data_IF_270964597175
#
_entry.id   IF_270964597175
#
_cell.length_a   1.000
_cell.length_b   1.000
_cell.length_c   1.000
_cell.angle_alpha   90.00
_cell.angle_beta   90.00
_cell.angle_gamma   90.00
#
_symmetry.space_group_name_H-M   'P 1'
#
loop_
_entity.id
_entity.type
_entity.pdbx_description
1 polymer ?
#
# COMPACT_ATOMS: atom_id res chain seq x y z
N UNK A 1 43.28 -41.46 41.60
CA UNK A 1 43.49 -40.54 39.56
C UNK A 1 42.19 -41.72 39.05
N UNK A 2 41.98 -43.06 39.37
CA UNK A 2 41.15 -43.77 38.31
C UNK A 2 39.12 -43.47 38.22
N UNK A 3 38.96 -43.00 39.01
CA UNK A 3 37.27 -42.02 39.58
C UNK A 3 37.15 -41.03 38.74
N UNK A 4 38.06 -40.49 37.66
CA UNK A 4 38.14 -39.15 36.74
C UNK A 4 38.00 -39.55 35.52
N UNK A 5 39.11 -40.21 35.85
CA UNK A 5 39.22 -41.06 33.91
C UNK A 5 38.70 -41.86 33.10
N UNK A 6 37.70 -42.61 33.94
CA UNK A 6 36.63 -43.37 33.10
C UNK A 6 35.69 -42.53 32.87
N UNK A 7 34.88 -41.84 33.84
CA UNK A 7 33.74 -40.69 33.07
C UNK A 7 34.15 -40.02 31.96
N UNK A 8 35.24 -39.19 31.78
CA UNK A 8 35.50 -38.69 30.68
C UNK A 8 36.54 -39.40 29.57
N UNK A 9 36.78 -41.05 29.85
CA UNK A 9 36.44 -41.52 28.46
C UNK A 9 35.06 -41.94 28.26
N UNK A 10 34.05 -41.91 28.31
CA UNK A 10 32.74 -42.49 28.70
C UNK A 10 32.45 -41.27 27.67
N UNK A 11 32.67 -39.82 27.88
CA UNK A 11 32.05 -38.71 27.41
C UNK A 11 32.49 -38.44 26.34
N UNK A 12 33.91 -38.95 25.99
CA UNK A 12 34.88 -38.83 24.62
C UNK A 12 34.45 -39.59 23.87
N UNK A 13 33.87 -40.59 24.22
CA UNK A 13 33.43 -41.99 23.01
C UNK A 13 31.96 -41.78 22.92
N UNK A 14 31.13 -41.13 23.94
CA UNK A 14 29.99 -40.76 23.46
C UNK A 14 29.61 -39.76 22.49
N UNK A 15 30.92 -38.49 22.87
CA UNK A 15 30.37 -37.29 21.52
C UNK A 15 31.21 -37.55 20.49
N UNK A 16 32.07 -38.67 20.13
CA UNK A 16 33.28 -39.23 19.19
C UNK A 16 31.71 -39.95 18.27
N UNK A 17 31.19 -40.89 18.79
CA UNK A 17 29.79 -41.10 18.15
C UNK A 17 28.77 -40.41 17.64
N UNK A 18 28.24 -39.69 18.39
CA UNK A 18 27.08 -38.46 18.46
C UNK A 18 27.86 -37.74 17.48
N UNK A 19 29.04 -36.75 17.19
CA UNK A 19 29.85 -36.64 16.43
C UNK A 19 29.92 -37.21 14.74
N UNK A 20 30.12 -38.51 14.98
CA UNK A 20 30.14 -39.70 13.50
C UNK A 20 28.51 -39.71 12.68
N UNK A 21 27.49 -39.94 14.00
CA UNK A 21 25.98 -39.79 13.04
C UNK A 21 25.26 -38.80 12.80
N UNK A 22 25.95 -37.54 13.54
CA UNK A 22 25.69 -36.16 12.88
C UNK A 22 26.09 -35.81 11.53
N UNK A 23 27.80 -36.11 11.39
CA UNK A 23 28.04 -36.02 9.71
C UNK A 23 27.82 -36.84 8.69
N UNK A 24 27.35 -38.08 8.79
CA UNK A 24 26.60 -39.06 8.43
C UNK A 24 25.32 -38.67 8.16
N UNK A 25 24.39 -38.63 9.07
CA UNK A 25 22.84 -37.40 9.02
C UNK A 25 23.46 -36.45 7.79
N UNK A 26 24.24 -35.50 8.22
CA UNK A 26 24.24 -34.23 7.30
C UNK A 26 25.11 -34.68 6.46
N UNK A 27 25.21 -35.65 5.60
CA UNK A 27 25.84 -36.30 3.91
C UNK A 27 24.56 -36.81 3.67
N UNK A 28 23.59 -37.46 4.44
CA UNK A 28 22.68 -38.19 4.11
C UNK A 28 21.33 -37.32 3.42
N UNK A 29 21.39 -36.08 4.37
CA UNK A 29 20.18 -35.18 4.21
C UNK A 29 20.76 -34.04 3.73
N UNK A 30 21.89 -34.23 2.79
CA UNK A 30 22.46 -32.67 2.04
C UNK A 30 21.59 -32.82 0.74
N UNK A 31 20.43 -31.49 0.75
CA UNK A 31 19.89 -31.54 -0.49
C UNK A 31 20.79 -30.51 -1.37
N UNK A 32 21.29 -30.91 -2.52
CA UNK A 32 22.21 -29.97 -3.60
C UNK A 32 21.23 -28.89 -3.69
N UNK A 33 21.83 -27.38 -3.12
CA UNK A 33 20.75 -26.87 -3.53
C UNK A 33 21.56 -25.73 -4.94
N UNK A 34 20.10 -25.81 -5.91
CA UNK A 34 20.55 -25.47 -7.09
C UNK A 34 21.52 -23.73 -7.33
N UNK A 35 21.67 -23.26 -8.02
CA UNK A 35 22.56 -22.48 -8.46
C UNK A 35 21.85 -21.28 -8.84
N UNK A 36 21.08 -21.67 -9.67
CA UNK A 36 20.23 -20.75 -9.94
C UNK A 36 18.98 -20.40 -8.68
N UNK A 37 18.58 -20.69 -7.63
CA UNK A 37 17.91 -20.62 -6.54
C UNK A 37 19.06 -19.59 -5.99
N UNK A 38 20.20 -20.12 -5.54
CA UNK A 38 21.08 -19.30 -4.90
C UNK A 38 20.72 -17.95 -5.38
N UNK A 39 21.05 -17.68 -7.00
CA UNK A 39 21.32 -16.56 -7.59
C UNK A 39 20.01 -15.80 -7.04
N UNK A 40 18.45 -16.41 -7.85
CA UNK A 40 17.55 -15.46 -7.64
C UNK A 40 17.29 -15.32 -6.45
N UNK A 41 17.70 -16.05 -4.99
CA UNK A 41 17.48 -15.65 -3.59
C UNK A 41 18.42 -13.91 -3.59
N UNK A 42 19.40 -14.03 -3.59
CA UNK A 42 20.12 -13.15 -3.99
C UNK A 42 19.46 -11.70 -4.58
N UNK A 43 18.79 -11.69 -5.60
CA UNK A 43 18.30 -10.86 -6.30
C UNK A 43 17.03 -10.46 -5.49
N UNK A 44 16.12 -10.68 -5.02
CA UNK A 44 15.14 -10.86 -4.25
C UNK A 44 15.03 -9.97 -3.25
N UNK A 45 14.52 -8.97 -2.81
CA UNK A 45 14.47 -8.10 -1.78
C UNK A 45 14.35 -8.58 -0.29
N UNK A 46 14.54 -10.02 0.01
CA UNK A 46 14.29 -10.41 1.34
C UNK A 46 13.55 -9.92 2.27
N UNK A 47 12.16 -9.43 1.73
CA UNK A 47 11.36 -8.73 2.83
C UNK A 47 10.36 -9.56 3.23
N UNK A 48 10.70 -10.93 2.97
CA UNK A 48 9.50 -11.77 3.37
C UNK A 48 8.56 -11.49 4.48
N UNK A 49 7.77 -10.56 3.03
CA UNK A 49 6.62 -10.04 3.31
C UNK A 49 5.00 -11.14 3.19
N UNK A 50 5.49 -12.23 2.15
CA UNK A 50 3.95 -13.38 1.44
C UNK A 50 3.35 -13.07 0.65
N UNK A 51 3.67 -11.44 -0.10
CA UNK A 51 3.08 -10.78 -0.95
C UNK A 51 2.86 -11.55 -2.19
N UNK A 52 4.12 -12.52 -2.61
CA UNK A 52 4.02 -13.39 -3.79
C UNK A 52 3.23 -14.38 -3.84
N UNK A 53 2.49 -14.82 -2.51
CA UNK A 53 1.75 -15.90 -1.91
C UNK A 53 2.64 -17.09 -1.44
N UNK A 54 4.40 -16.92 -1.56
CA UNK A 54 4.75 -17.94 -0.69
C UNK A 54 5.40 -17.29 0.91
N UNK A 55 5.59 -17.99 1.37
CA UNK A 55 6.11 -17.84 2.85
C UNK A 55 6.95 -16.89 3.21
N UNK A 56 7.99 -17.31 2.09
CA UNK A 56 9.15 -16.19 2.11
C UNK A 56 9.63 -15.98 0.59
N UNK A 57 11.04 -14.95 1.08
CA UNK A 57 11.65 -14.84 -0.83
C UNK A 57 12.17 -16.35 -0.99
N UNK A 58 13.05 -17.19 0.11
CA UNK A 58 13.96 -18.26 0.03
C UNK A 58 12.68 -19.10 -0.65
N UNK A 59 11.58 -19.54 -0.33
CA UNK A 59 10.16 -19.79 -0.53
C UNK A 59 10.11 -20.16 -2.24
N UNK A 60 9.84 -18.70 -2.41
CA UNK A 60 9.84 -18.31 -4.37
C UNK A 60 10.68 -18.92 -4.80
N UNK A 61 12.06 -18.68 -4.59
CA UNK A 61 13.09 -18.75 -5.24
C UNK A 61 13.40 -20.35 -5.35
N UNK A 62 13.37 -21.45 -4.21
CA UNK A 62 12.92 -22.43 -4.62
C UNK A 62 11.50 -22.80 -5.21
N UNK A 63 10.56 -22.42 -5.18
CA UNK A 63 9.61 -22.55 -5.91
C UNK A 63 9.92 -22.15 -7.81
N UNK A 64 10.59 -21.11 -8.19
CA UNK A 64 11.03 -21.17 -9.34
C UNK A 64 12.13 -21.92 -9.65
N UNK A 65 12.86 -22.53 -8.81
CA UNK A 65 13.87 -23.41 -9.09
C UNK A 65 13.22 -24.71 -9.83
N UNK A 66 11.96 -25.19 -9.07
CA UNK A 66 11.26 -26.43 -8.96
C UNK A 66 10.20 -26.53 -10.43
N UNK A 67 9.30 -25.10 -10.46
CA UNK A 67 8.29 -24.72 -11.61
C UNK A 67 9.16 -24.06 -12.56
N UNK A 68 9.31 -24.38 -13.68
CA UNK A 68 9.89 -23.22 -14.78
C UNK A 68 8.55 -22.59 -15.45
N UNK A 69 7.38 -23.36 -15.15
CA UNK A 69 5.95 -22.09 -15.72
C UNK A 69 5.96 -21.13 -14.58
N UNK A 70 6.32 -21.15 -13.71
CA UNK A 70 5.86 -20.11 -12.63
C UNK A 70 6.75 -18.77 -12.85
N UNK A 71 5.21 -17.86 -12.72
CA UNK A 71 5.79 -16.44 -13.19
C UNK A 71 6.55 -16.08 -12.17
N UNK A 72 7.69 -15.24 -13.26
CA UNK A 72 8.36 -14.63 -12.61
C UNK A 72 8.62 -13.14 -11.68
N UNK A 73 7.03 -12.49 -12.08
CA UNK A 73 6.75 -11.76 -12.12
C UNK A 73 5.74 -11.23 -10.41
N UNK A 74 6.07 -12.73 -9.67
CA UNK A 74 4.86 -12.33 -9.05
C UNK A 74 5.47 -11.90 -7.26
N UNK A 75 6.66 -10.82 -7.56
CA UNK A 75 7.16 -10.20 -6.53
C UNK A 75 6.80 -8.77 -6.60
N UNK A 76 5.84 -8.02 -6.05
CA UNK A 76 5.31 -7.06 -5.98
C UNK A 76 6.94 -6.08 -5.04
N UNK A 77 7.27 -6.39 -4.13
CA UNK A 77 8.22 -5.19 -3.46
C UNK A 77 9.57 -5.15 -4.52
N UNK A 78 9.99 -6.22 -5.12
CA UNK A 78 11.14 -6.24 -6.06
C UNK A 78 10.54 -5.36 -7.18
N UNK A 79 9.23 -5.77 -7.78
CA UNK A 79 8.70 -4.11 -9.18
C UNK A 79 9.66 -4.83 -10.44
N UNK A 80 9.54 -4.33 -11.63
CA UNK A 80 9.72 -4.99 -13.09
C UNK A 80 11.06 -5.08 -12.53
N UNK A 81 12.29 -4.46 -12.35
CA UNK A 81 13.55 -4.69 -11.89
C UNK A 81 14.16 -6.03 -11.47
N UNK A 82 13.19 -6.28 -10.14
CA UNK A 82 13.70 -7.78 -9.90
C UNK A 82 12.83 -8.96 -10.58
N UNK A 83 11.90 -8.66 -11.77
CA UNK A 83 11.24 -9.35 -11.95
C UNK A 83 12.10 -9.70 -13.17
N UNK A 84 12.70 -8.76 -14.18
CA UNK A 84 13.86 -8.96 -15.00
C UNK A 84 14.64 -9.75 -15.38
N UNK A 85 15.36 -9.32 -13.98
CA UNK A 85 16.54 -10.42 -13.52
C UNK A 85 15.79 -11.84 -13.21
N UNK A 86 15.23 -11.69 -12.18
CA UNK A 86 14.88 -13.26 -12.20
C UNK A 86 14.09 -13.89 -13.47
N UNK A 87 14.15 -13.26 -14.29
CA UNK A 87 13.71 -13.74 -15.85
C UNK A 87 14.82 -14.14 -16.83
N UNK A 88 16.04 -13.16 -16.26
CA UNK A 88 17.18 -13.61 -17.04
C UNK A 88 18.25 -14.61 -16.48
N UNK A 89 18.18 -14.97 -15.21
CA UNK A 89 18.33 -15.98 -14.54
C UNK A 89 17.41 -17.56 -15.06
N UNK A 90 16.58 -17.40 -14.96
CA UNK A 90 15.55 -18.21 -15.39
C UNK A 90 15.54 -18.71 -17.08
N UNK A 91 15.87 -17.85 -17.78
CA UNK A 91 15.92 -18.06 -19.31
C UNK A 91 14.55 -18.23 -19.88
N UNK A 92 13.54 -17.15 -19.28
CA UNK A 92 12.23 -16.94 -19.95
C UNK A 92 11.86 -15.59 -20.01
N UNK A 93 11.02 -15.07 -20.79
CA UNK A 93 10.53 -13.80 -21.00
C UNK A 93 10.01 -13.21 -19.76
N UNK A 94 10.93 -11.53 -19.23
CA UNK A 94 10.00 -10.98 -18.03
C UNK A 94 8.39 -10.68 -18.12
N UNK A 95 8.17 -10.80 -17.55
CA UNK A 95 6.70 -10.62 -17.48
C UNK A 95 6.65 -9.05 -17.02
N UNK A 96 5.48 -8.62 -17.63
CA UNK A 96 5.14 -7.04 -17.49
C UNK A 96 4.39 -6.59 -16.47
N UNK A 97 4.94 -5.99 -14.99
CA UNK A 97 4.37 -5.97 -13.65
C UNK A 97 3.72 -4.49 -14.23
N UNK A 98 2.10 -4.51 -13.21
CA UNK A 98 1.46 -3.01 -12.79
C UNK A 98 1.88 -3.02 -11.90
N UNK A 99 2.64 -1.63 -11.00
CA UNK A 99 2.84 -2.13 -9.82
C UNK A 99 1.32 -1.27 -8.74
N UNK A 100 1.27 -1.75 -8.07
CA UNK A 100 -0.18 -1.74 -7.39
C UNK A 100 0.15 -0.99 -6.29
N UNK A 101 -0.10 -0.33 -4.96
CA UNK A 101 0.22 0.10 -3.85
C UNK A 101 -1.03 0.29 -3.37
N UNK A 102 -1.09 0.15 -2.14
CA UNK A 102 -2.51 0.60 -1.32
C UNK A 102 -3.23 1.66 -0.56
N UNK A 103 -4.22 1.80 -0.95
CA UNK A 103 -4.99 3.11 -0.61
C UNK A 103 -6.02 2.70 0.29
N UNK A 104 -6.03 3.63 1.44
CA UNK A 104 -7.23 3.74 2.16
C UNK A 104 -8.48 4.24 1.46
N UNK A 105 -9.71 3.65 1.56
CA UNK A 105 -11.22 4.02 0.92
C UNK A 105 -11.59 4.95 2.33
N UNK A 106 -11.03 5.83 2.79
CA UNK A 106 -11.94 6.75 4.10
C UNK A 106 -11.07 7.99 3.47
N UNK A 107 -11.90 8.75 3.81
CA UNK A 107 -11.39 10.26 4.20
C UNK A 107 -11.91 10.65 5.41
N UNK A 108 -12.75 10.39 6.02
CA UNK A 108 -13.01 10.59 7.27
C UNK A 108 -12.20 10.81 8.92
N UNK A 109 -11.61 12.36 8.77
CA UNK A 109 -10.93 13.11 9.50
C UNK A 109 -11.85 12.75 10.93
N UNK A 110 -10.83 13.44 12.01
CA UNK A 110 -11.73 14.05 12.84
C UNK A 110 -12.53 14.73 13.00
N UNK A 111 -11.97 15.95 11.51
CA UNK A 111 -12.84 17.33 11.62
C UNK A 111 -14.10 17.22 10.83
N UNK A 112 -14.33 16.26 10.73
CA UNK A 112 -15.58 15.79 9.34
C UNK A 112 -16.27 14.59 9.73
N UNK A 113 -16.21 13.99 10.35
CA UNK A 113 -16.72 12.52 10.94
C UNK A 113 -16.95 12.88 12.98
N UNK A 114 -18.25 12.67 13.38
CA UNK A 114 -18.67 12.87 14.81
C UNK A 114 -18.41 11.32 15.48
N UNK A 115 -17.18 11.94 16.75
CA UNK A 115 -17.10 11.39 17.44
C UNK A 115 -18.51 11.03 18.36
N UNK A 116 -19.00 9.87 18.57
CA UNK A 116 -19.93 8.88 19.28
C UNK A 116 -19.59 8.61 20.84
N UNK A 117 -18.50 7.64 21.21
CA UNK A 117 -17.83 7.76 22.25
C UNK A 117 -16.34 7.89 22.14
N UNK A 118 -15.45 7.84 23.48
CA UNK A 118 -14.33 7.29 23.65
C UNK A 118 -13.70 6.55 23.98
N UNK A 119 -12.83 5.53 23.31
CA UNK A 119 -12.27 4.15 23.32
C UNK A 119 -11.14 4.67 24.13
N UNK A 120 -11.29 4.73 25.57
CA UNK A 120 -10.46 4.68 26.30
C UNK A 120 -9.54 3.43 26.95
N UNK A 121 -8.42 3.47 26.53
CA UNK A 121 -7.62 1.74 27.15
C UNK A 121 -7.65 0.89 25.79
N UNK A 122 -7.81 1.28 24.88
CA UNK A 122 -8.24 0.32 23.35
C UNK A 122 -7.59 0.99 22.78
N UNK A 123 -6.21 0.16 22.25
CA UNK A 123 -5.08 1.16 21.08
C UNK A 123 -4.97 0.36 19.86
N UNK A 124 -5.88 -0.74 19.48
CA UNK A 124 -5.85 -1.65 18.33
C UNK A 124 -7.20 -1.25 17.72
N UNK A 125 -7.08 -1.54 16.29
CA UNK A 125 -8.33 -1.57 15.49
C UNK A 125 -8.99 -2.76 15.39
N UNK A 126 -8.29 -3.88 15.43
CA UNK A 126 -9.21 -4.94 16.06
C UNK A 126 -9.56 -5.22 17.50
N UNK A 127 -9.44 -4.40 18.34
CA UNK A 127 -10.21 -4.55 19.74
C UNK A 127 -11.53 -3.73 19.77
N UNK A 128 -10.94 -2.85 18.77
CA UNK A 128 -12.15 -1.54 18.99
C UNK A 128 -13.34 -2.29 18.24
N UNK A 129 -13.14 -2.64 16.99
CA UNK A 129 -14.02 -3.15 16.05
C UNK A 129 -14.72 -4.25 16.72
N UNK A 130 -14.08 -5.17 17.77
CA UNK A 130 -15.01 -6.20 18.36
C UNK A 130 -15.80 -6.05 19.43
N UNK A 131 -15.36 -4.69 20.38
CA UNK A 131 -16.29 -4.39 21.40
C UNK A 131 -17.56 -3.35 21.18
N UNK A 132 -16.91 -2.27 20.14
CA UNK A 132 -17.50 -0.74 20.07
C UNK A 132 -18.11 -0.91 18.50
N UNK A 133 -17.32 -0.96 17.58
CA UNK A 133 -17.36 -0.40 16.25
C UNK A 133 -16.65 0.28 15.66
N UNK A 134 -15.50 1.34 16.72
CA UNK A 134 -14.99 2.37 17.08
C UNK A 134 -15.88 3.62 17.16
N UNK A 135 -14.49 4.63 17.54
CA UNK A 135 -15.32 6.04 18.06
C UNK A 135 -16.10 6.57 17.76
N UNK A 136 -15.97 7.08 15.51
CA UNK A 136 -16.69 7.77 14.97
C UNK A 136 -18.14 7.13 14.54
N UNK A 137 -18.73 7.87 14.17
CA UNK A 137 -20.30 7.79 13.95
C UNK A 137 -20.61 7.04 12.63
N UNK A 138 -19.60 6.99 11.59
CA UNK A 138 -19.25 6.10 10.35
C UNK A 138 -19.02 4.75 10.74
N UNK A 139 -19.84 3.48 10.63
CA UNK A 139 -19.17 2.12 10.87
C UNK A 139 -18.38 1.48 9.78
N UNK A 140 -18.22 2.65 8.38
CA UNK A 140 -17.47 2.07 7.38
C UNK A 140 -16.02 2.36 7.42
N UNK A 141 -16.14 3.46 8.45
CA UNK A 141 -14.91 4.47 8.33
C UNK A 141 -13.14 3.72 8.93
N UNK A 142 -12.32 4.63 8.63
CA UNK A 142 -11.31 4.48 9.82
C UNK A 142 -11.07 4.23 11.16
N UNK A 143 -10.71 2.85 12.03
CA UNK A 143 -10.70 2.96 13.40
C UNK A 143 -9.30 3.92 13.73
N UNK A 144 -9.04 4.88 13.40
CA UNK A 144 -7.48 5.68 13.48
C UNK A 144 -6.64 5.06 14.08
N UNK A 145 -6.75 3.35 14.65
CA UNK A 145 -5.70 3.28 15.61
C UNK A 145 -4.20 2.95 15.55
N UNK A 146 -4.11 2.27 14.34
CA UNK A 146 -2.84 2.26 13.71
C UNK A 146 -2.76 1.04 13.35
N UNK A 147 -3.57 -0.22 13.45
CA UNK A 147 -2.89 -1.26 13.16
C UNK A 147 -2.06 -2.05 11.95
N UNK A 148 -2.17 -0.82 11.05
CA UNK A 148 -2.18 -0.83 9.26
C UNK A 148 -0.35 -0.30 9.37
N UNK A 149 0.05 0.99 9.90
CA UNK A 149 0.81 1.23 10.55
C UNK A 149 1.82 0.84 11.12
N UNK A 150 1.56 -0.32 12.21
CA UNK A 150 2.48 -1.17 13.17
C UNK A 150 3.09 -1.97 11.89
N UNK A 151 2.26 -2.82 10.88
CA UNK A 151 2.36 -3.88 10.19
C UNK A 151 3.56 -3.48 8.88
N UNK A 152 3.56 -2.23 8.87
CA UNK A 152 3.96 -1.54 7.42
C UNK A 152 5.69 -1.39 7.90
N UNK A 153 6.20 -2.72 7.48
CA UNK A 153 7.66 -2.42 7.34
C UNK A 153 8.08 -1.62 6.33
N UNK A 154 7.55 -0.91 5.68
CA UNK A 154 8.38 0.32 4.86
C UNK A 154 8.37 1.54 5.42
N UNK A 155 7.42 2.06 6.46
CA UNK A 155 6.70 3.06 6.63
C UNK A 155 6.44 4.45 6.18
N UNK A 156 5.35 3.64 5.14
CA UNK A 156 4.43 3.93 4.35
C UNK A 156 3.37 4.43 4.49
N UNK A 157 2.94 4.52 6.06
CA UNK A 157 1.36 4.37 6.36
C UNK A 157 2.04 5.42 8.09
N UNK A 158 0.82 6.03 8.19
CA UNK A 158 0.70 7.12 9.09
C UNK A 158 -0.69 7.21 9.68
N UNK A 159 -1.07 7.54 10.79
CA UNK A 159 -2.26 8.15 10.76
C UNK A 159 -2.32 9.51 11.43
N UNK A 160 -2.98 10.48 10.52
CA UNK A 160 -3.09 12.00 11.19
C UNK A 160 -4.66 11.91 10.99
N UNK A 161 -4.98 12.80 11.66
CA UNK A 161 -6.22 13.52 12.35
C UNK A 161 -7.63 11.92 12.52
N UNK A 162 -7.33 11.25 12.82
CA UNK A 162 -8.11 10.01 12.93
C UNK A 162 -8.23 8.85 11.81
N UNK A 163 -7.36 8.99 10.76
CA UNK A 163 -7.52 8.63 9.81
C UNK A 163 -5.96 7.94 8.95
N UNK A 164 -6.03 6.63 8.63
CA UNK A 164 -4.46 6.29 8.27
C UNK A 164 -4.49 6.76 6.74
N UNK A 165 -3.36 7.25 6.55
CA UNK A 165 -2.68 7.92 4.90
C UNK A 165 -1.56 7.29 4.38
N UNK A 166 -1.52 6.59 3.74
CA UNK A 166 -0.37 6.30 3.10
C UNK A 166 0.05 6.95 2.08
N UNK A 167 1.98 7.03 2.37
CA UNK A 167 3.07 7.38 1.04
C UNK A 167 3.04 6.65 0.04
N UNK A 168 2.37 7.03 -1.54
CA UNK A 168 2.41 6.35 -2.57
C UNK A 168 3.29 6.59 -3.28
N UNK A 169 4.48 7.11 -2.91
CA UNK A 169 5.97 6.67 -3.01
C UNK A 169 6.76 5.47 -2.37
N UNK A 170 6.53 5.60 -1.26
CA UNK A 170 7.26 4.27 -0.22
C UNK A 170 6.18 2.97 -0.48
N UNK A 171 5.32 3.16 -0.91
CA UNK A 171 4.38 2.10 -0.66
C UNK A 171 4.79 0.82 -2.09
N UNK A 172 4.98 -0.12 -1.41
CA UNK A 172 5.66 -1.20 -1.97
C UNK A 172 4.41 -2.19 -2.77
N UNK A 173 3.32 -2.24 -2.29
CA UNK A 173 2.23 -3.21 -2.59
C UNK A 173 2.40 -4.32 -1.67
N UNK A 174 3.07 -4.53 -0.44
CA UNK A 174 2.61 -5.74 0.13
C UNK A 174 1.78 -6.47 0.55
N UNK A 175 0.36 -5.55 0.70
CA UNK A 175 -0.65 -6.08 1.11
C UNK A 175 -0.84 -6.34 2.45
N UNK A 176 0.04 -6.08 3.48
CA UNK A 176 0.36 -6.69 5.23
C UNK A 176 -0.75 -5.70 5.85
N UNK A 177 -1.06 -4.23 5.49
CA UNK A 177 -1.98 -3.61 5.91
C UNK A 177 -3.46 -3.63 5.20
N UNK A 178 -3.52 -4.60 4.25
CA UNK A 178 -4.79 -4.91 3.71
C UNK A 178 -5.76 -6.04 4.68
N UNK A 179 -4.92 -6.88 5.00
CA UNK A 179 -4.74 -8.12 5.87
C UNK A 179 -4.90 -7.73 7.25
N UNK A 180 -4.54 -6.59 7.71
CA UNK A 180 -4.51 -6.29 8.77
C UNK A 180 -5.25 -5.40 9.01
N UNK A 181 -6.14 -4.82 8.36
CA UNK A 181 -7.49 -3.68 8.57
C UNK A 181 -8.64 -4.40 8.67
N UNK A 182 -9.47 -4.19 10.11
CA UNK A 182 -10.61 -4.98 10.59
C UNK A 182 -11.59 -4.46 9.64
N UNK A 183 -11.82 -3.29 9.13
CA UNK A 183 -13.10 -2.24 8.62
C UNK A 183 -12.84 -2.74 6.96
N UNK A 184 -11.71 -4.01 6.45
CA UNK A 184 -11.29 -4.00 4.72
C UNK A 184 -11.21 -3.12 3.95
N UNK A 185 -11.01 -1.46 4.79
CA UNK A 185 -10.56 -0.53 3.99
C UNK A 185 -9.60 0.37 3.36
N UNK A 186 -8.62 -0.97 2.90
CA UNK A 186 -7.67 -0.81 2.48
C UNK A 186 -7.79 -1.30 1.09
N UNK A 187 -7.68 -1.05 -0.01
CA UNK A 187 -7.11 -1.83 -1.05
C UNK A 187 -6.54 -1.72 -1.78
N UNK A 188 -6.07 -2.35 -3.16
CA UNK A 188 -5.08 -2.17 -3.76
C UNK A 188 -5.78 -1.30 -5.31
N UNK A 189 -4.52 -0.40 -5.50
CA UNK A 189 -5.13 0.35 -7.07
C UNK A 189 -3.37 0.48 -7.50
N UNK A 190 -3.76 0.57 -8.78
CA UNK A 190 -2.48 0.57 -9.69
C UNK A 190 -2.27 2.12 -9.73
N UNK A 191 -0.42 1.93 -10.07
CA UNK A 191 0.02 3.19 -9.20
C UNK A 191 -0.29 4.13 -10.22
N UNK A 192 -0.46 4.35 -11.40
CA UNK A 192 -0.82 4.66 -12.25
C UNK A 192 -2.14 5.54 -12.37
N UNK A 193 -3.42 4.98 -11.45
CA UNK A 193 -4.67 5.64 -11.33
C UNK A 193 -4.22 6.65 -10.10
N UNK A 194 -5.16 7.93 -10.82
CA UNK A 194 -4.93 9.36 -10.28
C UNK A 194 -6.32 9.53 -9.45
N UNK A 195 -7.11 8.78 -9.91
CA UNK A 195 -8.86 9.34 -9.07
C UNK A 195 -9.37 8.02 -8.87
N UNK A 196 -9.25 8.19 -6.94
CA UNK A 196 -9.82 7.19 -6.15
C UNK A 196 -11.21 7.45 -5.52
N UNK A 197 -12.07 6.71 -5.28
CA UNK A 197 -13.00 6.80 -4.27
C UNK A 197 -12.68 6.80 -2.69
N UNK A 198 -12.61 7.31 -2.00
CA UNK A 198 -12.08 7.43 -0.39
C UNK A 198 -13.58 7.71 0.30
N UNK A 199 -14.01 6.33 0.11
CA UNK A 199 -15.45 6.19 1.01
C UNK A 199 -15.96 4.63 0.54
N UNK A 200 -16.15 3.99 1.80
CA UNK A 200 -17.12 2.85 1.99
C UNK A 200 -17.78 2.33 2.39
N UNK A 201 -18.63 3.72 2.76
CA UNK A 201 -20.07 3.74 3.08
C UNK A 201 -21.29 3.21 2.09
N UNK A 202 -22.26 2.12 2.66
CA UNK A 202 -23.05 1.66 2.02
C UNK A 202 -24.41 2.25 2.46
N UNK A 203 -24.49 3.34 3.24
CA UNK A 203 -25.34 3.20 4.14
C UNK A 203 -26.55 4.64 3.28
N UNK A 204 -27.42 4.96 3.21
CA UNK A 204 -28.46 5.89 2.49
C UNK A 204 -27.65 7.54 2.54
N UNK A 205 -27.56 8.11 1.23
CA UNK A 205 -26.70 9.18 1.54
C UNK A 205 -27.57 10.29 2.59
N UNK A 206 -28.64 9.99 3.09
CA UNK A 206 -29.09 11.23 4.48
C UNK A 206 -28.24 10.34 5.43
N UNK A 207 -27.91 9.20 5.83
CA UNK A 207 -27.58 8.58 6.84
C UNK A 207 -25.84 9.00 6.55
N UNK A 208 -25.05 8.49 5.59
CA UNK A 208 -23.91 9.36 5.49
C UNK A 208 -23.62 10.77 5.53
N UNK A 209 -24.09 11.80 5.26
CA UNK A 209 -23.96 13.00 5.77
C UNK A 209 -24.34 13.07 6.86
N UNK A 210 -24.86 12.52 8.01
CA UNK A 210 -24.97 12.80 9.17
C UNK A 210 -23.63 12.40 9.67
N UNK A 211 -23.47 11.02 9.11
CA UNK A 211 -21.72 10.71 10.03
C UNK A 211 -20.92 11.26 9.64
N UNK A 212 -20.37 11.85 8.28
CA UNK A 212 -19.63 11.87 7.31
C UNK A 212 -19.64 13.03 6.61
N UNK A 213 -19.25 14.43 6.41
CA UNK A 213 -19.37 15.39 5.72
C UNK A 213 -18.86 15.13 4.13
N UNK A 214 -17.57 14.05 4.32
CA UNK A 214 -16.52 14.07 2.82
C UNK A 214 -16.71 12.68 2.41
N UNK A 215 -18.19 12.06 3.05
CA UNK A 215 -18.69 10.62 2.35
C UNK A 215 -19.22 10.06 1.08
N UNK A 216 -19.34 9.68 0.18
CA UNK A 216 -20.15 9.26 -0.49
C UNK A 216 -21.56 9.18 -0.48
N UNK A 217 -22.61 9.54 -0.92
CA UNK A 217 -23.73 9.80 -0.63
C UNK A 217 -24.78 9.03 -1.88
N UNK A 218 -23.77 8.62 -2.88
CA UNK A 218 -24.78 7.50 -3.92
C UNK A 218 -25.30 8.46 -5.33
N UNK A 219 -24.46 9.54 -4.90
CA UNK A 219 -25.79 10.91 -6.04
C UNK A 219 -25.96 10.49 -7.24
N UNK A 220 -24.96 9.68 -7.62
CA UNK A 220 -24.50 9.36 -9.46
C UNK A 220 -24.59 10.29 -10.00
N UNK A 221 -23.35 11.66 -9.62
CA UNK A 221 -23.19 12.68 -10.60
C UNK A 221 -21.92 12.43 -11.14
N UNK A 222 -20.98 11.63 -10.00
CA UNK A 222 -19.65 11.19 -10.91
C UNK A 222 -19.71 10.04 -11.78
N UNK A 223 -20.99 9.04 -11.54
CA UNK A 223 -21.57 8.33 -12.94
C UNK A 223 -21.98 8.67 -14.27
N UNK A 224 -22.41 10.10 -14.23
CA UNK A 224 -23.28 10.71 -15.54
C UNK A 224 -22.25 11.39 -16.09
N UNK A 225 -21.75 11.86 -15.41
CA UNK A 225 -20.17 12.67 -16.17
C UNK A 225 -19.57 11.82 -16.57
N UNK A 226 -18.93 10.70 -16.27
CA UNK A 226 -17.86 9.50 -16.71
C UNK A 226 -18.54 9.44 -17.86
N UNK A 227 -17.50 9.63 -19.06
CA UNK A 227 -17.66 9.96 -20.74
C UNK A 227 -17.03 8.40 -21.23
N UNK A 228 -16.39 7.63 -20.00
CA UNK A 228 -15.92 6.25 -20.30
C UNK A 228 -16.71 5.50 -19.79
N UNK A 229 -17.71 5.82 -18.90
CA UNK A 229 -18.69 4.62 -18.30
C UNK A 229 -17.67 3.97 -17.04
N UNK A 230 -16.84 4.49 -16.91
CA UNK A 230 -15.21 3.97 -15.56
C UNK A 230 -15.94 3.77 -14.32
N UNK A 231 -17.37 4.59 -14.06
CA UNK A 231 -17.93 4.62 -12.52
C UNK A 231 -19.30 4.32 -12.28
N UNK A 232 -18.87 3.59 -11.83
CA UNK A 232 -21.15 2.72 -11.39
C UNK A 232 -21.25 3.14 -9.99
N UNK A 233 -22.22 3.16 -9.73
CA UNK A 233 -23.39 3.80 -8.25
C UNK A 233 -23.49 2.71 -8.03
N UNK A 234 -23.49 1.99 -6.92
CA UNK A 234 -24.16 0.21 -6.74
C UNK A 234 -24.44 0.57 -4.90
N UNK A 235 -25.30 0.08 -4.30
CA UNK A 235 -25.59 0.02 -2.91
C UNK A 235 -24.89 1.49 -2.17
N UNK A 236 -25.10 2.58 -2.76
CA UNK A 236 -25.06 3.91 -2.70
C UNK A 236 -23.50 4.42 -2.84
N UNK A 237 -22.85 3.73 -3.06
CA UNK A 237 -21.42 3.75 -2.98
C UNK A 237 -20.82 3.97 -4.79
N UNK A 238 -19.85 4.57 -4.80
CA UNK A 238 -19.19 4.65 -6.11
C UNK A 238 -18.46 3.94 -6.36
N UNK A 239 -17.84 3.03 -7.39
CA UNK A 239 -16.53 2.23 -7.79
C UNK A 239 -16.46 2.74 -8.59
N UNK A 240 -14.85 2.81 -9.17
CA UNK A 240 -13.90 3.36 -10.09
C UNK A 240 -13.77 1.91 -11.21
N UNK A 241 -14.12 1.65 -12.17
CA UNK A 241 -13.39 0.61 -13.15
C UNK A 241 -11.74 1.04 -13.95
N UNK A 242 -10.75 1.07 -13.16
CA UNK A 242 -9.52 1.50 -13.78
C UNK A 242 -9.55 0.68 -14.94
N UNK A 243 -10.16 -0.58 -15.45
CA UNK A 243 -9.03 -0.89 -16.85
C UNK A 243 -10.08 0.11 -17.84
N UNK A 244 -11.12 0.95 -17.92
CA UNK A 244 -12.07 1.80 -18.42
C UNK A 244 -11.51 3.27 -18.08
N UNK A 245 -11.05 3.67 -16.78
CA UNK A 245 -10.55 4.74 -16.21
C UNK A 245 -9.61 5.55 -17.10
N UNK A 246 -9.80 6.62 -18.05
CA UNK A 246 -8.65 7.51 -18.22
C UNK A 246 -8.28 8.53 -17.92
N UNK A 247 -8.25 8.55 -16.34
CA UNK A 247 -7.47 9.13 -15.61
C UNK A 247 -7.72 10.67 -15.39
N UNK A 248 -9.35 11.08 -16.25
CA UNK A 248 -9.82 12.57 -16.73
C UNK A 248 -10.05 13.98 -15.67
N UNK A 249 -10.67 12.98 -14.73
CA UNK A 249 -10.44 13.80 -13.54
C UNK A 249 -12.44 14.60 -13.23
N UNK A 250 -12.57 14.70 -14.20
CA UNK A 250 -14.12 14.83 -14.04
C UNK A 250 -14.97 14.57 -13.42
N UNK A 251 -14.83 13.74 -12.62
CA UNK A 251 -15.85 12.98 -11.40
C UNK A 251 -15.09 13.44 -9.96
N UNK A 252 -14.30 13.67 -9.85
CA UNK A 252 -13.35 14.26 -8.45
C UNK A 252 -14.04 16.04 -8.68
N UNK A 253 -14.47 16.76 -9.62
CA UNK A 253 -15.14 18.15 -9.76
C UNK A 253 -16.11 18.01 -9.16
N UNK A 254 -17.02 16.87 -9.87
CA UNK A 254 -18.47 16.66 -10.19
C UNK A 254 -18.60 16.35 -8.54
N UNK A 255 -18.07 15.81 -7.41
CA UNK A 255 -18.67 15.28 -6.48
C UNK A 255 -18.60 16.18 -5.45
N UNK A 256 -20.09 16.27 -4.78
CA UNK A 256 -20.53 17.40 -3.80
C UNK A 256 -19.55 17.38 -2.72
N UNK A 257 -19.25 16.14 -2.47
CA UNK A 257 -18.49 15.82 -0.87
C UNK A 257 -17.32 15.66 -1.10
N UNK A 258 -16.79 15.82 -2.34
CA UNK A 258 -15.40 15.55 -2.40
C UNK A 258 -14.71 14.21 -2.05
N UNK A 259 -15.81 13.28 -1.78
CA UNK A 259 -15.58 11.38 -1.82
C UNK A 259 -14.36 10.94 -2.64
N UNK A 260 -14.07 11.56 -3.90
CA UNK A 260 -12.90 11.02 -5.11
C UNK A 260 -11.85 11.99 -4.63
N UNK A 261 -11.36 11.37 -4.21
CA UNK A 261 -9.41 11.47 -4.20
C UNK A 261 -8.70 11.82 -5.87
N UNK A 262 -8.00 13.08 -5.52
CA UNK A 262 -7.45 13.50 -6.23
C UNK A 262 -5.79 13.83 -6.21
N UNK A 263 -4.72 12.58 -7.36
CA UNK A 263 -3.25 12.63 -6.61
C UNK A 263 -2.85 13.12 -7.79
N UNK A 264 -3.42 13.64 -8.85
CA UNK A 264 -2.93 14.55 -9.89
C UNK A 264 -1.99 15.62 -9.09
N UNK A 265 -0.46 15.59 -9.48
CA UNK A 265 0.02 17.05 -9.33
C UNK A 265 -0.54 18.18 -9.48
N UNK A 266 -0.49 18.65 -8.62
CA UNK A 266 -1.51 20.59 -9.42
C UNK A 266 -0.08 20.94 -9.97
N UNK A 267 -0.15 21.13 -11.14
CA UNK A 267 0.59 21.90 -11.74
C UNK A 267 0.63 23.36 -11.43
N UNK A 268 1.63 23.83 -10.93
CA UNK A 268 1.77 25.32 -10.19
C UNK A 268 1.39 26.49 -11.27
N UNK A 269 -0.03 27.16 -10.86
CA UNK A 269 -0.22 28.16 -12.00
C UNK A 269 1.18 28.92 -12.14
N UNK A 270 0.99 28.71 -13.26
CA UNK A 270 2.07 29.85 -14.69
C UNK A 270 1.56 31.39 -14.27
N UNK A 271 2.30 31.98 -13.37
CA UNK A 271 1.68 32.78 -13.78
C UNK A 271 2.28 33.65 -15.25
N UNK A 272 1.21 34.12 -15.51
CA UNK A 272 1.30 34.85 -16.97
C UNK A 272 1.61 35.64 -16.65
N UNK A 273 3.02 36.31 -16.88
CA UNK A 273 4.42 37.58 -16.44
C UNK A 273 3.00 38.63 -17.45
N UNK A 274 2.84 39.45 -16.43
CA UNK A 274 1.98 40.52 -16.99
C UNK A 274 2.97 41.18 -17.77
N UNK A 275 3.21 41.80 -19.30
CA UNK A 275 3.71 42.19 -20.21
C UNK A 275 4.03 44.06 -19.46
N UNK A 276 5.18 44.37 -19.39
CA UNK A 276 5.51 46.01 -19.44
C UNK A 276 4.86 46.83 -19.96
N UNK A 277 3.91 47.28 -19.31
CA UNK A 277 3.18 48.84 -19.45
C UNK A 277 4.38 49.62 -19.71
N UNK A 278 4.47 50.10 -21.34
CA UNK A 278 5.62 51.31 -20.94
C UNK A 278 5.42 52.23 -20.74
N UNK A 279 5.76 53.24 -20.12
CA UNK A 279 5.77 54.43 -19.57
C UNK A 279 5.86 55.37 -20.58
N UNK A 280 5.38 55.82 -21.34
CA UNK A 280 5.64 57.22 -22.21
C UNK A 280 6.17 58.14 -21.19
N UNK A 281 7.28 59.00 -21.74
CA UNK A 281 7.86 59.72 -21.56
C UNK A 281 6.89 60.84 -21.76
N UNK A 282 6.74 61.93 -20.88
CA UNK A 282 6.25 63.58 -21.75
C UNK A 282 6.81 64.21 -20.94
N UNK A 283 8.05 64.57 -21.71
CA UNK A 283 9.06 65.60 -21.43
C UNK A 283 8.44 67.03 -22.17
N UNK A 284 8.25 67.76 -20.65
CA UNK A 284 7.79 69.35 -20.85
C UNK A 284 8.74 70.32 -20.44
N UNK A 285 9.78 71.19 -20.57
CA UNK A 285 10.33 72.24 -20.06
C UNK A 285 9.22 73.49 -19.96
N UNK A 286 9.30 74.26 -18.82
CA UNK A 286 9.23 75.62 -19.43
C UNK A 286 9.79 76.02 -17.50
N UNK A 287 11.27 76.88 -17.34
CA UNK A 287 11.38 78.23 -17.69
C UNK A 287 10.69 79.08 -17.35
N UNK A 288 11.40 80.07 -16.67
CA UNK A 288 11.24 81.19 -16.03
C UNK A 288 11.06 81.85 -14.71
N UNK A 289 11.96 82.65 -14.26
CA UNK A 289 11.89 84.03 -13.42
C UNK A 289 11.21 83.97 -12.48
N UNK A 290 12.01 84.02 -10.97
CA UNK A 290 12.13 85.70 -10.57
C UNK A 290 13.11 85.43 -9.26
#
# INVERSE_FOLDING_TARGET
MGTIVLPAIIVAVVGLIAGIILTIAAKLMFVPVDERVAAIEEVLPGANCGACGFAGCSDYANALGSDADLSTSLCPVGGADVAAKVAEIMGVAGGEIDPKIAMVMCKGSSEVTNEIQELSRISTCKAAKMFYGGSWSCPYGCLGLGDCADVCKFDAIRVVDGVAQIDREKCVGCEACMKACPNHIINMVGKKNLFVVACQSQAKGAKTRKACSVGCIGCMKCQKICKFDAIKVENNLAAIDYDKCKNCGMCAKECPTGAILSFRKKKAPVKKAAAPKAEATAEEAKNTEA
#
